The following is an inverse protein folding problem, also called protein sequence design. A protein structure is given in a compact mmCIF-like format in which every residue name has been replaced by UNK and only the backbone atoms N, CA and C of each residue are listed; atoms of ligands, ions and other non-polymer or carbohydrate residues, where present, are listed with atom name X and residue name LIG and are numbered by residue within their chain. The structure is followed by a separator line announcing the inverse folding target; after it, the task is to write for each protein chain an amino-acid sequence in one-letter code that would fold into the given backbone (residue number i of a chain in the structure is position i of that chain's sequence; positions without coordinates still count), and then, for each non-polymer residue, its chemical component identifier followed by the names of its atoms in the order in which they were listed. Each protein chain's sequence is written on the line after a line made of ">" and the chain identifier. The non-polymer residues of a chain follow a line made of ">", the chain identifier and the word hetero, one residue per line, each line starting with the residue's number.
data_IF_131050456661
#
_entry.id   IF_131050456661
#
_cell.length_a   1.000
_cell.length_b   1.000
_cell.length_c   1.000
_cell.angle_alpha   90.00
_cell.angle_beta   90.00
_cell.angle_gamma   90.00
#
_symmetry.space_group_name_H-M   'P 1'
#
loop_
_entity.id
_entity.type
_entity.pdbx_description
1 polymer ?
#
# COMPACT_ATOMS: atom_id res chain seq x y z
N UNK A 1 -41.92 9.57 -12.39
CA UNK A 1 -41.21 8.94 -13.36
C UNK A 1 -40.66 10.09 -14.04
N UNK A 2 -39.07 10.49 -13.36
CA UNK A 2 -38.30 11.30 -13.99
C UNK A 2 -37.41 11.12 -15.02
N UNK A 3 -36.98 9.49 -14.91
CA UNK A 3 -36.60 9.40 -16.72
C UNK A 3 -37.09 8.46 -17.10
N UNK A 4 -38.21 8.50 -17.36
CA UNK A 4 -39.53 7.90 -18.30
C UNK A 4 -38.87 6.21 -18.35
N UNK A 5 -38.75 5.77 -17.27
CA UNK A 5 -38.92 3.51 -17.70
C UNK A 5 -39.59 3.32 -16.97
N UNK A 6 -40.86 3.81 -16.82
CA UNK A 6 -42.18 3.43 -16.83
C UNK A 6 -42.67 3.10 -14.96
N UNK A 7 -41.60 3.53 -13.86
CA UNK A 7 -41.70 3.11 -12.67
C UNK A 7 -42.14 4.44 -12.14
N UNK A 8 -42.97 4.97 -11.02
CA UNK A 8 -43.18 5.74 -10.44
C UNK A 8 -41.80 6.44 -9.31
N UNK A 9 -41.24 7.75 -9.65
CA UNK A 9 -40.03 8.25 -8.77
C UNK A 9 -40.22 7.69 -7.12
N UNK A 10 -41.71 7.74 -6.77
CA UNK A 10 -41.76 6.75 -4.71
C UNK A 10 -41.79 5.67 -4.98
N UNK A 11 -41.49 4.80 -6.16
CA UNK A 11 -41.66 3.43 -5.97
C UNK A 11 -40.20 3.17 -6.76
N UNK A 12 -39.27 3.79 -7.11
CA UNK A 12 -38.24 3.31 -7.78
C UNK A 12 -36.88 3.66 -7.22
N UNK A 13 -36.00 2.84 -7.18
CA UNK A 13 -34.92 3.23 -6.23
C UNK A 13 -33.77 4.38 -6.91
N UNK A 14 -33.90 4.91 -7.96
CA UNK A 14 -33.52 4.91 -8.75
C UNK A 14 -33.68 5.93 -10.00
N UNK A 15 -34.67 6.98 -9.46
CA UNK A 15 -35.58 7.88 -10.20
C UNK A 15 -34.76 8.67 -11.01
N UNK A 16 -33.75 8.79 -11.21
CA UNK A 16 -32.55 9.77 -12.66
C UNK A 16 -31.89 8.45 -13.47
N UNK A 17 -32.02 7.16 -12.72
CA UNK A 17 -31.43 6.52 -14.29
C UNK A 17 -32.78 5.76 -14.65
N UNK A 18 -33.21 5.59 -15.93
CA UNK A 18 -34.09 4.69 -16.58
C UNK A 18 -33.49 3.34 -16.81
N UNK A 19 -32.69 2.93 -16.71
CA UNK A 19 -31.60 1.61 -16.57
C UNK A 19 -31.36 0.96 -15.25
N UNK A 20 -31.85 1.61 -14.37
CA UNK A 20 -32.07 0.94 -13.17
C UNK A 20 -33.48 1.10 -12.29
N UNK A 21 -34.02 0.01 -11.53
CA UNK A 21 -35.40 0.39 -11.03
C UNK A 21 -35.71 -0.60 -9.53
N UNK A 22 -34.02 -1.22 -9.43
CA UNK A 22 -34.76 -2.04 -8.04
C UNK A 22 -32.81 -2.17 -7.22
N UNK A 23 -32.63 -1.86 -6.08
CA UNK A 23 -31.61 -1.71 -5.15
C UNK A 23 -32.01 -2.82 -3.92
N UNK A 24 -31.95 -4.08 -3.89
CA UNK A 24 -32.22 -4.60 -3.30
C UNK A 24 -31.62 -4.94 -1.84
N UNK A 25 -30.53 -4.61 -1.90
CA UNK A 25 -29.71 -5.01 -0.32
C UNK A 25 -28.87 -3.03 0.38
N UNK A 26 -29.34 -1.72 -0.44
CA UNK A 26 -29.72 -1.07 -0.33
C UNK A 26 -28.59 0.54 -0.64
N UNK A 27 -26.80 -0.89 -1.09
CA UNK A 27 -26.14 0.29 -1.44
C UNK A 27 -25.91 1.52 -2.22
N UNK A 28 -26.99 1.84 -2.89
CA UNK A 28 -26.79 2.43 -4.24
C UNK A 28 -26.53 2.10 -5.51
N UNK A 29 -26.12 0.46 -5.41
CA UNK A 29 -26.19 0.28 -6.64
C UNK A 29 -27.33 -0.49 -7.44
N UNK A 30 -27.47 -1.02 -9.08
CA UNK A 30 -28.55 -1.30 -9.10
C UNK A 30 -28.90 -2.63 -10.01
N UNK A 31 -29.76 -3.41 -9.20
CA UNK A 31 -29.80 -5.21 -9.59
C UNK A 31 -29.80 -5.23 -10.78
N UNK A 32 -30.32 -4.37 -11.99
CA UNK A 32 -30.05 -4.89 -13.08
C UNK A 32 -28.62 -5.24 -13.68
N UNK A 33 -27.94 -6.07 -13.72
CA UNK A 33 -27.02 -6.26 -14.47
C UNK A 33 -26.78 -5.68 -16.24
N UNK A 34 -28.00 -5.14 -17.04
CA UNK A 34 -27.18 -4.37 -17.99
C UNK A 34 -27.93 -3.02 -18.03
N UNK A 35 -28.15 -2.20 -16.73
CA UNK A 35 -28.14 -1.63 -16.49
C UNK A 35 -26.78 -0.20 -16.12
N UNK A 36 -26.64 0.86 -16.48
CA UNK A 36 -25.73 1.51 -15.44
C UNK A 36 -25.24 0.95 -14.19
N UNK A 37 -23.98 1.63 -13.58
CA UNK A 37 -23.40 0.87 -12.24
C UNK A 37 -24.06 0.01 -12.00
N UNK A 38 -23.84 -1.10 -12.29
CA UNK A 38 -24.54 -2.61 -11.62
C UNK A 38 -23.92 -3.00 -10.96
N UNK A 39 -24.88 -3.57 -9.64
CA UNK A 39 -24.55 -3.93 -8.92
C UNK A 39 -24.31 -5.73 -9.01
N UNK A 40 -23.03 -5.56 -8.69
CA UNK A 40 -22.26 -7.27 -9.34
C UNK A 40 -22.85 -8.76 -7.63
N UNK A 41 -23.06 -8.05 -6.37
CA UNK A 41 -23.51 -8.29 -5.40
C UNK A 41 -24.95 -7.94 -4.66
N UNK A 42 -26.32 -8.07 -5.37
CA UNK A 42 -27.11 -7.67 -5.11
C UNK A 42 -28.20 -8.04 -3.90
N UNK A 43 -27.14 -8.65 -3.09
CA UNK A 43 -27.96 -9.16 -1.21
C UNK A 43 -26.76 -9.19 -0.67
N UNK A 44 -25.62 -7.91 -0.95
CA UNK A 44 -24.08 -7.61 0.18
C UNK A 44 -24.52 -6.06 -0.12
N UNK A 45 -24.70 -5.40 0.61
CA UNK A 45 -24.99 -4.06 0.84
C UNK A 45 -23.40 -3.17 0.78
N UNK A 46 -22.17 -4.39 0.89
CA UNK A 46 -20.93 -3.54 1.14
C UNK A 46 -19.87 -4.04 -0.32
N UNK A 47 -20.41 -4.35 -0.87
CA UNK A 47 -19.87 -5.38 -2.21
C UNK A 47 -20.87 -4.50 -3.60
N UNK A 48 -20.36 -4.07 -4.18
CA UNK A 48 -20.95 -3.60 -5.83
C UNK A 48 -20.15 -4.06 -7.33
N UNK A 49 -18.69 -3.94 -6.72
CA UNK A 49 -18.11 -4.38 -8.15
C UNK A 49 -17.06 -5.63 -7.72
N UNK A 50 -16.46 -6.53 -8.69
CA UNK A 50 -16.11 -7.47 -8.99
C UNK A 50 -15.17 -7.53 -10.26
N UNK A 51 -13.92 -7.05 -10.24
CA UNK A 51 -13.42 -6.41 -11.00
C UNK A 51 -12.77 -7.71 -11.95
N UNK A 52 -12.15 -8.71 -11.35
CA UNK A 52 -11.68 -9.77 -12.14
C UNK A 52 -12.44 -11.37 -12.34
N UNK A 53 -13.94 -11.17 -11.57
CA UNK A 53 -15.20 -11.75 -11.97
C UNK A 53 -14.90 -13.12 -11.27
N UNK A 54 -14.19 -13.39 -10.07
CA UNK A 54 -14.30 -14.51 -9.46
C UNK A 54 -15.32 -14.75 -7.91
N UNK A 55 -15.94 -13.51 -8.23
CA UNK A 55 -16.60 -13.57 -6.97
C UNK A 55 -16.83 -12.84 -5.43
N UNK A 56 -15.59 -12.19 -5.18
CA UNK A 56 -15.17 -12.03 -4.37
C UNK A 56 -15.66 -10.47 -4.67
N UNK A 57 -15.94 -9.11 -3.83
CA UNK A 57 -15.80 -8.27 -4.13
C UNK A 57 -14.73 -7.43 -3.77
N UNK A 58 -14.68 -6.11 -4.69
CA UNK A 58 -13.37 -5.46 -4.87
C UNK A 58 -13.21 -4.33 -3.26
N UNK A 59 -14.51 -4.41 -2.36
CA UNK A 59 -14.36 -3.55 -1.50
C UNK A 59 -13.85 -3.92 -0.40
N UNK A 60 -13.19 -3.69 0.59
CA UNK A 60 -12.70 -3.70 2.15
C UNK A 60 -13.09 -3.27 3.31
N UNK A 61 -13.07 -4.29 3.98
CA UNK A 61 -13.20 -3.74 5.45
C UNK A 61 -12.05 -4.21 6.61
N UNK A 62 -10.96 -4.55 6.20
CA UNK A 62 -9.88 -4.61 6.77
C UNK A 62 -9.00 -3.51 6.57
N UNK A 63 -9.15 -2.40 8.01
CA UNK A 63 -8.26 -0.87 7.50
C UNK A 63 -6.77 -1.36 7.65
N UNK A 64 -6.05 -2.30 7.87
CA UNK A 64 -4.87 -2.65 7.88
C UNK A 64 -4.50 -2.85 6.09
N UNK A 65 -5.52 -2.74 5.31
CA UNK A 65 -5.06 -2.48 3.84
C UNK A 65 -5.42 -1.52 3.33
N UNK A 66 -5.90 -0.59 3.51
CA UNK A 66 -5.94 1.12 3.27
C UNK A 66 -4.24 1.63 2.54
N UNK A 67 -3.73 0.73 3.29
CA UNK A 67 -2.03 1.68 3.05
C UNK A 67 -1.58 0.52 1.75
N UNK A 68 -2.23 -0.55 1.30
CA UNK A 68 -1.94 -1.09 0.40
C UNK A 68 -2.68 -1.37 -0.57
N UNK A 69 -4.11 -0.51 -0.86
CA UNK A 69 -4.84 -0.24 -1.59
C UNK A 69 -5.05 1.12 -2.32
N UNK A 70 -4.29 1.81 -2.86
CA UNK A 70 -3.42 2.61 -3.61
C UNK A 70 -3.74 3.39 -4.77
N UNK A 71 -4.60 4.36 -4.93
CA UNK A 71 -5.33 5.13 -6.41
C UNK A 71 -5.75 4.32 -7.38
N UNK A 72 -4.63 3.32 -8.10
CA UNK A 72 -5.38 2.52 -9.25
C UNK A 72 -5.75 1.67 -8.50
N UNK A 73 -6.10 0.86 -7.26
CA UNK A 73 -6.95 -0.37 -6.80
C UNK A 73 -8.36 -0.37 -6.87
N UNK A 74 -9.35 -1.47 -7.02
CA UNK A 74 -10.22 -1.54 -7.35
C UNK A 74 -10.75 -1.40 -5.87
N UNK A 75 -12.23 -1.08 -6.26
CA UNK A 75 -13.22 -0.89 -5.05
C UNK A 75 -12.68 0.31 -4.02
N UNK A 76 -13.23 0.32 -2.58
CA UNK A 76 -13.06 1.21 -2.01
C UNK A 76 -13.14 0.57 -0.10
N UNK A 77 -12.95 1.62 1.14
CA UNK A 77 -12.59 0.92 2.63
C UNK A 77 -14.48 1.42 2.54
N UNK A 78 -14.88 -0.01 3.15
CA UNK A 78 -16.33 -0.15 3.50
C UNK A 78 -16.53 -0.95 5.00
N UNK A 79 -16.89 -0.05 6.17
CA UNK A 79 -16.75 -0.26 7.52
C UNK A 79 -17.03 -1.88 7.55
N UNK A 80 -16.49 -2.98 8.13
CA UNK A 80 -17.47 -4.39 8.28
C UNK A 80 -17.59 -5.11 6.15
N UNK A 81 -16.71 -5.09 5.12
CA UNK A 81 -17.38 -5.33 4.23
C UNK A 81 -17.33 -7.13 4.43
N UNK A 82 -17.92 -7.52 3.58
CA UNK A 82 -17.89 -8.85 3.82
C UNK A 82 -17.56 -9.64 2.12
N UNK A 83 -17.17 -11.14 1.96
CA UNK A 83 -16.57 -11.16 0.69
C UNK A 83 -15.22 -10.48 0.09
N UNK A 84 -14.51 -9.69 1.25
CA UNK A 84 -13.57 -8.56 0.40
C UNK A 84 -12.53 -9.52 -0.51
N UNK A 85 -12.48 -9.31 -1.29
CA UNK A 85 -11.12 -9.86 -2.67
C UNK A 85 -10.10 -9.08 -1.75
N UNK A 86 -9.03 -9.75 -1.79
CA UNK A 86 -7.48 -10.18 -1.30
C UNK A 86 -6.98 -9.77 -2.20
N UNK A 87 -7.32 -10.00 -3.92
CA UNK A 87 -6.45 -9.85 -5.24
C UNK A 87 -7.02 -9.44 -6.39
N UNK A 88 -8.30 -8.45 -6.25
CA UNK A 88 -9.00 -7.57 -6.96
C UNK A 88 -8.69 -7.54 -8.54
N UNK A 89 -7.56 -7.83 -8.97
CA UNK A 89 -7.33 -7.92 -10.23
C UNK A 89 -6.70 -9.00 -10.96
N UNK A 90 -6.46 -10.32 -9.97
CA UNK A 90 -6.57 -11.50 -10.50
C UNK A 90 -7.56 -12.22 -9.61
N UNK A 91 -8.00 -13.26 -10.82
CA UNK A 91 -9.38 -14.36 -10.38
C UNK A 91 -8.47 -14.76 -9.66
N UNK A 92 -9.28 -15.57 -8.48
CA UNK A 92 -8.93 -17.15 -7.52
C UNK A 92 -9.66 -17.68 -6.90
N UNK A 93 -9.58 -18.17 -5.74
CA UNK A 93 -10.32 -19.26 -5.48
C UNK A 93 -9.85 -19.44 -4.14
N UNK A 94 -8.64 -19.08 -3.56
CA UNK A 94 -8.72 -18.75 -1.31
C UNK A 94 -9.65 -18.62 -1.18
N UNK A 95 -9.78 -19.22 0.24
CA UNK A 95 -11.01 -19.45 0.82
C UNK A 95 -10.67 -19.23 2.46
N UNK A 96 -9.17 -19.33 2.98
CA UNK A 96 -8.76 -19.21 4.23
C UNK A 96 -8.35 -18.13 4.97
N UNK A 97 -8.17 -18.11 5.67
CA UNK A 97 -7.67 -17.06 6.75
C UNK A 97 -7.83 -15.74 6.22
N UNK A 98 -8.63 -15.27 5.85
CA UNK A 98 -8.81 -13.82 5.42
C UNK A 98 -8.70 -13.49 3.60
N UNK A 99 -8.03 -14.52 3.16
CA UNK A 99 -7.32 -14.71 2.08
C UNK A 99 -8.03 -14.70 1.04
N UNK A 100 -9.10 -14.03 0.36
CA UNK A 100 -10.46 -14.67 -0.29
C UNK A 100 -9.81 -14.50 -1.89
N UNK A 101 -10.13 -14.76 -2.87
CA UNK A 101 -9.52 -14.29 -4.64
C UNK A 101 -8.66 -14.36 -4.66
N UNK A 102 -7.69 -14.82 -4.15
CA UNK A 102 -6.42 -15.08 -4.56
C UNK A 102 -6.32 -16.72 -4.86
N UNK A 103 -5.05 -16.68 -6.31
CA UNK A 103 -4.96 -18.15 -6.95
C UNK A 103 -4.26 -18.84 -5.72
N UNK A 104 -5.35 -19.78 -5.98
CA UNK A 104 -5.23 -21.22 -5.50
C UNK A 104 -4.61 -22.70 -6.00
N UNK A 105 -3.55 -22.74 -6.39
CA UNK A 105 -3.14 -23.52 -7.42
C UNK A 105 -3.29 -24.89 -6.99
N UNK A 106 -3.56 -25.73 -6.05
CA UNK A 106 -4.00 -27.27 -5.22
C UNK A 106 -5.21 -27.24 -4.78
N UNK A 107 -5.81 -26.49 -4.49
CA UNK A 107 -7.16 -25.83 -4.04
C UNK A 107 -7.69 -26.12 -2.59
N UNK A 108 -6.49 -26.61 -2.05
CA UNK A 108 -6.81 -26.28 -0.20
C UNK A 108 -7.08 -25.22 0.25
N UNK A 109 -7.79 -24.23 -0.26
CA UNK A 109 -7.96 -22.98 0.07
C UNK A 109 -6.92 -21.84 0.63
N UNK A 110 -5.66 -22.50 0.27
CA UNK A 110 -4.68 -21.27 1.00
C UNK A 110 -3.69 -20.64 -0.59
N UNK A 111 -3.97 -19.15 -0.31
CA UNK A 111 -3.70 -18.59 -1.66
C UNK A 111 -2.01 -18.93 -1.71
N UNK A 112 -1.44 -18.91 -2.95
CA UNK A 112 -0.40 -19.36 -3.62
C UNK A 112 0.70 -18.73 -2.91
N UNK A 113 0.67 -17.07 -2.51
CA UNK A 113 1.72 -16.49 -2.04
C UNK A 113 1.84 -16.77 -0.77
N UNK A 114 0.89 -18.22 0.12
CA UNK A 114 1.02 -17.60 1.97
C UNK A 114 1.52 -19.67 1.87
N UNK A 115 1.17 -20.46 0.47
CA UNK A 115 1.22 -21.69 0.87
C UNK A 115 2.91 -22.11 0.95
N UNK A 116 3.52 -22.72 1.63
CA UNK A 116 4.85 -23.18 1.43
C UNK A 116 5.39 -25.10 1.06
N UNK A 117 4.00 -25.43 0.25
CA UNK A 117 3.70 -26.76 0.18
C UNK A 117 2.73 -26.71 -1.51
N UNK A 118 3.00 -26.01 -1.91
CA UNK A 118 2.77 -25.59 -3.39
C UNK A 118 3.16 -26.35 -4.35
N UNK A 119 2.37 -27.69 -4.12
CA UNK A 119 2.37 -28.67 -5.06
C UNK A 119 1.32 -29.92 -4.56
N UNK A 120 0.99 -29.75 -3.33
CA UNK A 120 0.59 -30.89 -2.28
C UNK A 120 -0.65 -30.38 -2.25
N UNK A 121 -1.59 -30.94 -3.20
CA UNK A 121 -3.27 -31.24 -2.78
C UNK A 121 -3.52 -32.20 -1.10
N UNK A 122 -3.39 -31.59 -0.73
CA UNK A 122 -3.80 -32.37 0.84
C UNK A 122 -5.03 -33.32 0.27
N UNK A 123 -4.82 -34.65 0.46
CA UNK A 123 -6.02 -35.37 0.51
C UNK A 123 -7.18 -35.10 1.76
N UNK A 124 -7.95 -34.87 1.70
CA UNK A 124 -8.99 -34.71 2.74
C UNK A 124 -8.86 -35.91 3.49
N UNK A 125 -8.49 -35.95 5.13
CA UNK A 125 -8.92 -36.50 6.11
C UNK A 125 -9.88 -36.64 6.48
N UNK A 126 -10.42 -38.47 6.53
CA UNK A 126 -11.36 -38.96 7.51
C UNK A 126 -11.58 -40.20 6.82
N UNK A 127 -11.86 -41.23 7.33
CA UNK A 127 -11.24 -42.44 8.72
C UNK A 127 -10.53 -43.22 8.71
N UNK A 128 -10.02 -43.97 9.91
CA UNK A 128 -9.47 -45.43 9.75
C UNK A 128 -10.51 -46.14 9.23
N UNK A 129 -9.68 -47.22 8.49
CA UNK A 129 -9.65 -48.81 8.70
C UNK A 129 -8.64 -49.58 8.09
N UNK A 130 -8.23 -50.40 8.71
CA UNK A 130 -7.06 -51.68 8.87
C UNK A 130 -7.67 -52.65 7.10
N UNK A 131 -6.49 -52.64 6.55
CA UNK A 131 -6.31 -54.43 5.76
C UNK A 131 -6.80 -54.97 5.09
N UNK A 132 -6.33 -55.40 3.94
CA UNK A 132 -5.53 -56.13 3.34
C UNK A 132 -5.30 -56.55 1.92
N UNK A 133 -4.35 -57.28 1.51
CA UNK A 133 -3.60 -57.63 0.27
C UNK A 133 -4.35 -57.63 -1.05
N UNK A 134 -3.63 -57.41 -2.26
CA UNK A 134 -3.79 -58.08 -3.33
C UNK A 134 -4.61 -58.03 -4.87
N UNK A 135 -4.01 -57.24 -5.71
CA UNK A 135 -3.48 -57.47 -6.83
C UNK A 135 -3.79 -56.70 -8.36
N UNK A 136 -2.76 -56.86 -8.89
CA UNK A 136 -2.47 -56.11 -10.58
C UNK A 136 -3.47 -55.38 -11.40
N UNK A 137 -2.48 -54.39 -12.05
CA UNK A 137 -2.23 -53.92 -13.16
C UNK A 137 -1.50 -52.96 -13.72
N UNK A 138 -0.46 -52.86 -14.05
CA UNK A 138 0.39 -52.07 -15.07
C UNK A 138 0.19 -50.50 -14.97
N UNK A 139 1.28 -49.49 -15.15
CA UNK A 139 1.49 -48.79 -16.03
C UNK A 139 3.01 -48.40 -15.60
N UNK A 140 4.32 -48.27 -16.13
CA UNK A 140 5.39 -48.42 -16.38
C UNK A 140 5.96 -46.72 -16.82
N UNK A 141 5.80 -46.22 -15.39
CA UNK A 141 6.28 -44.73 -15.40
C UNK A 141 7.01 -43.95 -14.57
N UNK A 142 6.66 -44.92 -13.44
CA UNK A 142 7.87 -44.75 -11.81
C UNK A 142 9.51 -45.34 -11.68
N UNK A 143 9.83 -45.95 -12.59
CA UNK A 143 11.08 -46.50 -12.78
C UNK A 143 12.41 -45.33 -12.70
N UNK A 144 11.96 -44.07 -12.66
CA UNK A 144 13.13 -42.89 -13.33
C UNK A 144 13.22 -42.63 -12.22
N UNK A 145 12.12 -42.01 -10.91
CA UNK A 145 12.20 -40.87 -10.29
C UNK A 145 12.75 -42.05 -8.45
N UNK A 146 12.28 -43.23 -8.65
CA UNK A 146 13.22 -43.93 -7.59
C UNK A 146 14.73 -44.18 -7.92
N UNK A 147 15.25 -44.13 -8.63
CA UNK A 147 16.89 -44.63 -9.21
C UNK A 147 17.41 -42.94 -8.65
N UNK A 148 17.10 -41.35 -8.72
CA UNK A 148 16.91 -40.10 -8.67
C UNK A 148 17.30 -40.51 -7.20
N UNK A 149 16.39 -40.76 -6.17
CA UNK A 149 16.17 -40.33 -4.62
C UNK A 149 17.28 -41.53 -4.21
N UNK A 150 17.73 -42.50 -4.63
CA UNK A 150 18.69 -43.49 -4.23
C UNK A 150 19.99 -43.73 -3.41
N UNK A 151 20.90 -42.52 -3.70
CA UNK A 151 21.77 -41.62 -3.00
C UNK A 151 23.33 -42.70 -2.99
N UNK A 152 23.04 -43.56 -3.90
CA UNK A 152 24.28 -44.33 -4.82
C UNK A 152 25.52 -42.93 -5.73
N UNK A 153 26.64 -42.63 -4.75
CA UNK A 153 27.60 -41.88 -5.30
C UNK A 153 28.54 -43.03 -5.89
N UNK A 154 28.90 -42.70 -7.37
CA UNK A 154 29.31 -43.39 -7.69
C UNK A 154 29.96 -43.08 -9.64
N UNK A 155 30.74 -41.67 -10.27
CA UNK A 155 30.58 -41.70 -11.69
C UNK A 155 29.90 -41.34 -12.32
N UNK A 156 30.16 -40.09 -12.95
CA UNK A 156 30.05 -39.30 -14.27
C UNK A 156 30.74 -39.89 -14.97
N UNK A 157 30.39 -40.16 -16.31
CA UNK A 157 30.70 -39.49 -17.56
C UNK A 157 29.35 -39.50 -18.71
N UNK A 158 29.26 -38.24 -19.64
CA UNK A 158 29.00 -38.06 -20.60
C UNK A 158 27.35 -37.42 -21.06
N UNK A 159 27.05 -36.69 -20.31
CA UNK A 159 25.95 -35.75 -21.16
C UNK A 159 25.68 -34.35 -20.83
N UNK A 160 26.92 -33.41 -20.90
CA UNK A 160 26.56 -32.12 -20.55
C UNK A 160 26.46 -31.56 -22.07
N UNK A 161 24.91 -31.43 -21.95
CA UNK A 161 24.16 -30.18 -22.88
C UNK A 161 23.14 -29.95 -22.71
N UNK A 162 22.39 -28.32 -22.73
CA UNK A 162 21.36 -28.02 -22.64
C UNK A 162 20.62 -27.55 -21.78
N UNK A 163 20.59 -28.62 -20.37
CA UNK A 163 20.14 -28.46 -18.86
C UNK A 163 20.92 -27.33 -17.95
N UNK A 164 22.31 -27.88 -17.92
CA UNK A 164 23.39 -26.94 -17.45
C UNK A 164 23.75 -25.10 -18.08
N UNK A 165 22.91 -25.26 -19.41
CA UNK A 165 23.14 -23.57 -19.65
C UNK A 165 21.60 -23.49 -19.45
N UNK A 166 20.69 -24.03 -19.83
CA UNK A 166 19.45 -23.30 -19.56
C UNK A 166 19.54 -22.76 -18.07
N UNK A 167 19.76 -23.83 -17.36
CA UNK A 167 19.55 -22.81 -15.87
C UNK A 167 20.89 -22.08 -15.34
N UNK A 168 21.81 -21.95 -16.18
CA UNK A 168 22.79 -20.89 -16.01
C UNK A 168 22.52 -19.43 -16.65
N UNK A 169 21.85 -19.29 -18.39
CA UNK A 169 20.53 -18.90 -18.43
C UNK A 169 19.22 -17.99 -18.08
N UNK A 170 18.79 -18.69 -17.25
CA UNK A 170 17.55 -18.88 -16.04
C UNK A 170 18.10 -18.20 -14.82
N UNK A 171 19.06 -18.26 -14.09
CA UNK A 171 20.00 -17.70 -13.12
C UNK A 171 20.78 -16.51 -13.55
N UNK A 172 20.91 -16.39 -14.67
CA UNK A 172 21.50 -14.81 -15.45
C UNK A 172 20.07 -14.05 -15.66
N UNK A 173 18.96 -14.59 -16.10
CA UNK A 173 17.94 -13.59 -16.37
C UNK A 173 16.98 -13.25 -15.10
N UNK A 174 17.08 -14.23 -14.14
CA UNK A 174 15.95 -13.54 -12.76
C UNK A 174 16.93 -12.79 -11.82
N UNK A 175 17.99 -12.38 -11.90
CA UNK A 175 18.88 -11.11 -11.41
C UNK A 175 18.12 -9.60 -11.74
N UNK A 176 17.58 -9.70 -13.14
CA UNK A 176 17.61 -8.40 -14.13
C UNK A 176 16.11 -8.13 -14.56
N UNK A 177 15.38 -9.19 -14.82
CA UNK A 177 14.19 -8.88 -15.74
C UNK A 177 13.03 -8.06 -14.82
N UNK A 178 13.15 -8.41 -14.04
CA UNK A 178 12.11 -7.67 -12.69
C UNK A 178 12.72 -5.75 -12.78
N UNK A 179 13.57 -6.00 -12.78
CA UNK A 179 13.97 -4.51 -12.55
C UNK A 179 13.55 -3.48 -14.16
N UNK A 180 13.64 -4.01 -15.15
CA UNK A 180 13.42 -4.16 -16.60
C UNK A 180 12.05 -3.52 -16.83
N UNK A 181 11.35 -3.58 -15.44
CA UNK A 181 9.26 -3.92 -15.74
C UNK A 181 8.70 -2.53 -15.01
N UNK A 182 9.28 -2.50 -13.86
CA UNK A 182 8.72 -1.62 -13.68
C UNK A 182 8.46 -0.43 -13.97
N UNK A 183 7.32 0.61 -14.13
CA UNK A 183 7.73 2.12 -14.62
C UNK A 183 9.10 2.86 -13.97
N UNK A 184 9.57 3.77 -14.27
CA UNK A 184 10.32 4.52 -13.53
C UNK A 184 9.93 5.02 -12.22
N UNK A 185 8.62 5.00 -12.12
CA UNK A 185 7.91 5.62 -11.11
C UNK A 185 7.72 4.67 -10.17
N UNK A 186 8.80 3.52 -9.83
CA UNK A 186 8.74 2.78 -8.63
C UNK A 186 9.90 2.08 -8.51
N UNK A 187 11.29 2.72 -8.67
CA UNK A 187 12.94 2.49 -8.28
C UNK A 187 12.75 2.09 -7.01
N UNK A 188 12.24 3.53 -5.77
CA UNK A 188 12.15 2.74 -4.73
C UNK A 188 11.49 1.79 -4.35
N UNK A 189 10.36 1.03 -4.93
CA UNK A 189 9.75 -0.23 -4.41
C UNK A 189 11.14 -1.45 -4.28
N UNK A 190 11.68 -1.42 -5.02
CA UNK A 190 12.94 -2.24 -5.36
C UNK A 190 14.13 -1.97 -4.52
N UNK A 191 14.52 -0.52 -4.42
CA UNK A 191 15.80 -0.21 -3.23
C UNK A 191 14.91 -0.23 -1.91
N UNK A 192 14.04 -0.77 -1.70
CA UNK A 192 13.35 -0.15 0.11
C UNK A 192 13.11 -2.45 0.31
N UNK A 193 12.90 -3.03 -0.96
CA UNK A 193 12.58 -3.88 -0.59
C UNK A 193 14.18 -5.54 -0.50
N UNK A 194 15.15 -4.66 -1.11
CA UNK A 194 16.11 -5.39 -1.01
C UNK A 194 16.76 -5.49 0.23
N UNK A 195 16.33 -4.88 1.69
CA UNK A 195 16.60 -5.33 2.85
C UNK A 195 15.59 -5.48 3.94
N UNK A 196 15.12 -6.42 4.07
CA UNK A 196 13.73 -6.92 5.71
C UNK A 196 14.30 -6.54 6.89
N UNK A 197 15.60 -5.47 6.73
CA UNK A 197 15.23 -4.69 8.16
C UNK A 197 15.71 -3.40 7.77
N UNK A 198 15.65 -2.75 8.23
CA UNK A 198 16.62 -1.41 8.35
C UNK A 198 17.12 -0.88 9.12
N UNK A 199 18.67 -0.33 8.88
CA UNK A 199 19.88 -0.18 9.83
C UNK A 199 19.56 1.03 10.73
N UNK A 200 19.67 1.28 12.03
CA UNK A 200 19.62 2.77 12.63
C UNK A 200 20.30 3.74 11.92
N UNK A 201 21.27 3.55 10.95
CA UNK A 201 21.85 5.25 10.19
C UNK A 201 20.58 5.16 8.99
N UNK A 202 19.78 4.15 8.05
CA UNK A 202 18.91 4.07 7.17
C UNK A 202 17.91 5.06 7.88
N UNK A 203 17.32 4.18 8.98
CA UNK A 203 16.36 4.58 9.77
C UNK A 203 16.43 6.48 10.02
N UNK A 204 17.24 6.52 10.35
CA UNK A 204 17.74 8.50 10.91
C UNK A 204 17.26 9.27 9.81
N UNK A 205 18.11 8.42 8.50
CA UNK A 205 18.22 9.60 7.15
C UNK A 205 17.27 9.59 6.11
N UNK A 206 16.27 8.48 6.46
CA UNK A 206 14.93 8.30 6.29
C UNK A 206 13.90 9.22 6.83
N UNK A 207 14.23 9.05 8.10
CA UNK A 207 13.42 10.66 8.81
C UNK A 207 13.65 11.75 8.40
N UNK A 208 15.10 11.86 8.51
CA UNK A 208 15.26 13.33 7.75
C UNK A 208 14.76 13.55 6.35
N UNK A 209 14.93 12.89 6.13
CA UNK A 209 14.44 12.85 4.27
C UNK A 209 12.78 13.32 4.24
N UNK A 210 12.04 12.31 5.02
CA UNK A 210 10.66 13.04 5.52
C UNK A 210 10.38 14.00 5.70
N UNK A 211 11.15 14.28 7.26
CA UNK A 211 10.88 15.41 7.37
C UNK A 211 10.99 16.45 6.52
N UNK A 212 12.27 16.71 5.99
CA UNK A 212 12.27 17.46 4.57
C UNK A 212 11.16 17.66 3.63
N UNK A 213 10.57 16.47 3.19
CA UNK A 213 9.52 16.28 2.48
C UNK A 213 8.29 17.27 3.14
N UNK A 214 7.90 16.86 4.36
CA UNK A 214 6.66 17.39 5.09
C UNK A 214 6.83 18.94 5.31
N UNK A 215 8.21 19.27 5.05
CA UNK A 215 8.64 20.91 5.19
C UNK A 215 8.50 21.74 4.22
N UNK A 216 8.44 20.81 3.12
CA UNK A 216 8.60 21.79 2.06
C UNK A 216 7.05 21.37 0.84
N UNK A 217 6.40 20.72 1.40
CA UNK A 217 5.31 19.66 0.74
C UNK A 217 4.86 21.06 -0.39
N UNK A 218 4.67 21.88 0.14
CA UNK A 218 3.21 22.83 -0.45
C UNK A 218 4.05 24.03 -1.19
N UNK A 219 5.49 24.14 -1.09
CA UNK A 219 6.36 24.43 -1.93
C UNK A 219 7.21 23.77 -2.57
N UNK A 220 6.97 23.39 -3.30
CA UNK A 220 7.46 22.17 -4.45
C UNK A 220 8.94 22.84 -5.06
N UNK A 221 9.29 24.36 -5.49
CA UNK A 221 10.17 24.09 -6.10
C UNK A 221 10.93 24.74 -4.72
N UNK A 222 10.74 25.27 -3.26
CA UNK A 222 12.08 25.39 -2.11
C UNK A 222 12.15 23.78 -2.15
N UNK A 223 11.40 22.89 -2.54
CA UNK A 223 12.01 21.53 -1.93
C UNK A 223 12.64 20.95 -3.11
N UNK A 224 12.71 21.17 -4.50
CA UNK A 224 13.50 20.97 -5.22
C UNK A 224 15.02 21.26 -5.09
N UNK A 225 15.12 22.26 -4.80
CA UNK A 225 15.89 23.27 -4.19
C UNK A 225 16.78 22.20 -2.89
N UNK A 226 16.02 21.99 -1.72
CA UNK A 226 16.36 21.13 -0.67
C UNK A 226 17.27 19.98 -1.12
N UNK A 227 16.06 19.36 -2.07
CA UNK A 227 16.66 18.00 -2.48
C UNK A 227 18.02 17.95 -3.16
N UNK A 228 18.31 18.96 -3.78
CA UNK A 228 19.53 18.83 -4.53
C UNK A 228 20.53 19.03 -3.59
N UNK A 229 20.75 20.29 -2.86
CA UNK A 229 21.46 20.25 -1.16
C UNK A 229 21.72 19.10 -1.18
N UNK A 230 20.45 18.12 -0.78
CA UNK A 230 20.94 16.91 0.23
C UNK A 230 21.33 16.10 -0.27
N UNK A 231 21.10 15.81 -1.72
CA UNK A 231 22.02 14.88 -3.05
C UNK A 231 23.59 15.79 -2.89
N UNK A 232 23.82 16.92 -2.69
CA UNK A 232 24.91 17.30 -2.49
C UNK A 232 25.92 16.77 -1.19
N UNK A 233 25.07 16.83 -0.23
CA UNK A 233 25.68 16.51 1.13
C UNK A 233 25.53 15.08 1.43
N UNK A 234 24.81 14.14 0.91
CA UNK A 234 24.77 12.77 0.79
C UNK A 234 26.43 12.13 0.06
N UNK A 235 26.63 12.80 -0.67
CA UNK A 235 27.99 13.07 -1.75
C UNK A 235 29.14 13.06 -0.94
N UNK A 236 28.87 14.42 -0.36
CA UNK A 236 30.30 14.67 0.65
C UNK A 236 30.57 13.62 2.20
N UNK A 237 29.31 13.41 2.56
CA UNK A 237 29.64 12.67 3.86
C UNK A 237 29.41 11.23 3.73
N UNK A 238 29.23 10.38 2.12
CA UNK A 238 29.94 9.52 1.58
C UNK A 238 31.47 9.49 1.45
N UNK A 239 31.48 10.48 0.82
CA UNK A 239 33.25 10.65 0.81
C UNK A 239 34.27 10.76 1.97
N UNK A 240 33.52 11.17 2.91
CA UNK A 240 33.95 11.06 4.29
C UNK A 240 34.19 10.21 5.23
N UNK A 241 33.23 9.15 4.64
CA UNK A 241 32.77 7.93 5.09
C UNK A 241 32.24 7.87 6.45
N UNK A 242 31.15 9.31 6.68
CA UNK A 242 30.21 9.28 7.44
C UNK A 242 28.54 8.74 7.41
N UNK A 243 28.11 8.25 5.85
CA UNK A 243 27.18 7.26 5.48
C UNK A 243 27.89 6.33 4.91
N UNK A 244 26.94 5.36 4.59
CA UNK A 244 27.27 4.05 4.17
C UNK A 244 26.77 3.66 2.39
N UNK A 245 27.27 3.07 1.53
CA UNK A 245 27.14 3.07 0.54
C UNK A 245 25.59 2.92 0.02
N UNK A 246 25.22 2.02 0.95
CA UNK A 246 23.68 1.40 0.51
C UNK A 246 22.52 2.48 0.99
N UNK A 247 23.40 3.46 1.86
CA UNK A 247 22.33 4.38 2.90
C UNK A 247 22.42 5.26 1.72
N UNK A 248 23.45 5.94 1.39
CA UNK A 248 23.49 6.99 -0.11
C UNK A 248 22.65 6.35 -1.09
N UNK A 249 22.38 5.41 -1.55
CA UNK A 249 21.96 4.48 -2.77
C UNK A 249 19.99 4.65 -2.53
N UNK A 250 20.12 4.25 -1.36
CA UNK A 250 18.81 4.13 -1.07
C UNK A 250 18.34 6.22 -1.10
N UNK A 251 18.76 6.49 -0.17
CA UNK A 251 18.46 7.86 -0.34
C UNK A 251 18.42 8.94 -1.64
N UNK A 252 19.42 8.64 -2.08
CA UNK A 252 19.57 9.28 -3.83
C UNK A 252 18.08 8.35 -4.62
N UNK A 253 18.16 7.22 -4.57
CA UNK A 253 16.99 7.01 -5.32
C UNK A 253 15.88 8.05 -5.10
N UNK A 254 15.35 7.66 -3.83
CA UNK A 254 13.79 8.52 -3.53
C UNK A 254 14.29 9.51 -3.33
N UNK A 255 15.34 10.56 -3.76
CA UNK A 255 15.46 12.07 -4.04
C UNK A 255 14.76 12.17 -5.73
N UNK A 256 15.75 11.48 -6.15
CA UNK A 256 15.29 11.26 -7.60
C UNK A 256 14.01 11.66 -8.18
N UNK A 257 13.54 10.62 -7.32
CA UNK A 257 11.79 10.43 -7.57
C UNK A 257 11.06 11.49 -6.71
N UNK A 258 11.02 12.36 -6.02
CA UNK A 258 10.85 13.08 -5.11
C UNK A 258 10.69 14.41 -6.41
N UNK A 259 12.04 14.74 -6.75
CA UNK A 259 12.04 15.32 -7.78
C UNK A 259 11.43 15.47 -9.22
N UNK A 260 10.96 14.30 -9.94
CA UNK A 260 10.16 14.08 -10.97
C UNK A 260 8.90 13.62 -10.65
N UNK A 261 8.92 14.10 -9.32
CA UNK A 261 6.95 14.19 -8.75
C UNK A 261 6.26 15.53 -8.94
N UNK A 262 5.04 15.00 -8.98
CA UNK A 262 4.29 16.40 -9.04
C UNK A 262 3.53 16.95 -7.90
N UNK A 263 2.91 18.24 -7.63
CA UNK A 263 2.68 18.62 -6.40
C UNK A 263 2.03 17.88 -5.46
N UNK A 264 1.22 17.46 -6.27
CA UNK A 264 -0.64 16.43 -6.17
C UNK A 264 0.41 15.57 -5.17
N UNK A 265 1.15 14.49 -5.63
CA UNK A 265 2.02 13.73 -5.43
C UNK A 265 2.86 13.95 -4.40
N UNK A 266 3.29 15.31 -4.35
CA UNK A 266 4.40 15.56 -3.11
C UNK A 266 3.60 15.52 -1.99
N UNK A 267 2.53 16.02 -2.01
CA UNK A 267 1.24 16.49 -0.60
C UNK A 267 0.93 14.98 -0.18
N UNK A 268 0.78 14.02 -0.96
CA UNK A 268 0.52 12.61 -0.69
C UNK A 268 1.59 11.96 -0.02
N UNK A 269 3.03 12.28 -0.88
CA UNK A 269 3.93 11.60 0.00
C UNK A 269 4.37 11.86 1.42
N UNK A 270 4.64 12.94 1.40
CA UNK A 270 5.22 14.58 2.59
C UNK A 270 4.19 13.18 3.75
N UNK A 271 3.65 12.89 3.98
CA UNK A 271 2.91 12.18 5.54
C UNK A 271 2.80 10.40 5.45
N UNK A 272 3.40 10.14 4.48
CA UNK A 272 2.88 8.70 4.02
C UNK A 272 4.82 8.03 4.64
N UNK A 273 4.89 7.43 6.08
CA UNK A 273 5.47 6.50 6.56
C UNK A 273 5.96 5.06 5.25
N UNK A 274 5.25 4.87 4.96
CA UNK A 274 5.38 3.74 4.03
C UNK A 274 6.48 3.93 2.58
N UNK A 275 6.35 4.97 2.41
CA UNK A 275 6.82 5.50 0.95
C UNK A 275 7.97 5.59 1.40
N UNK A 276 8.55 5.93 2.60
CA UNK A 276 9.96 6.08 3.28
C UNK A 276 10.41 4.37 4.00
N UNK A 277 9.60 3.71 3.54
CA UNK A 277 9.97 2.40 4.35
C UNK A 277 10.35 2.30 5.96
N UNK A 278 9.30 3.30 6.43
CA UNK A 278 9.56 3.57 7.68
C UNK A 278 8.55 2.87 8.68
N UNK A 279 7.50 1.77 8.08
CA UNK A 279 6.95 0.91 8.91
C UNK A 279 7.47 0.26 9.80
N UNK A 280 7.10 0.43 11.14
CA UNK A 280 7.29 -0.49 12.21
C UNK A 280 8.46 -0.38 12.39
N UNK A 281 9.33 0.82 11.97
CA UNK A 281 11.16 0.86 12.25
C UNK A 281 11.05 1.92 13.86
N UNK A 282 10.08 2.41 14.57
CA UNK A 282 9.71 3.28 15.44
C UNK A 282 9.35 2.80 16.60
N UNK A 283 10.43 2.94 17.81
CA UNK A 283 9.74 2.22 19.00
C UNK A 283 8.68 3.49 19.31
N UNK A 284 8.01 2.79 20.05
CA UNK A 284 6.70 3.76 20.61
C UNK A 284 7.27 5.38 21.51
N UNK A 285 8.28 4.94 21.92
CA UNK A 285 8.98 5.67 22.94
C UNK A 285 9.86 6.84 22.58
N UNK A 286 10.41 6.59 21.10
CA UNK A 286 11.13 7.37 20.58
C UNK A 286 10.33 8.13 19.01
N UNK A 287 9.16 7.31 18.69
CA UNK A 287 8.04 8.09 18.20
C UNK A 287 7.54 9.37 18.94
N UNK A 288 7.30 8.97 20.08
CA UNK A 288 6.27 10.42 21.07
C UNK A 288 7.70 11.36 21.56
N UNK A 289 9.13 10.84 21.14
CA UNK A 289 10.19 11.90 21.59
C UNK A 289 10.13 12.84 20.70
N UNK A 290 10.29 12.11 19.29
CA UNK A 290 10.32 12.75 17.89
C UNK A 290 9.17 13.89 17.64
N UNK A 291 7.70 13.11 18.11
CA UNK A 291 6.54 14.03 18.14
C UNK A 291 6.41 15.20 18.90
N UNK A 292 7.08 14.64 19.96
CA UNK A 292 7.41 16.10 20.74
C UNK A 292 8.27 17.07 20.23
N UNK A 293 9.10 17.09 19.93
CA UNK A 293 9.99 17.48 19.37
C UNK A 293 9.76 18.27 18.08
N UNK A 294 9.09 17.31 17.06
CA UNK A 294 8.23 18.28 16.35
C UNK A 294 7.15 18.59 16.33
N UNK A 295 6.42 18.95 17.53
CA UNK A 295 5.62 19.25 18.53
C UNK A 295 5.83 21.01 18.56
N UNK A 296 6.76 20.91 19.55
CA UNK A 296 8.16 21.84 19.84
C UNK A 296 8.53 22.66 18.40
N UNK A 297 8.71 21.86 17.50
CA UNK A 297 9.16 22.78 15.76
C UNK A 297 8.26 23.11 14.93
N UNK A 298 6.75 22.73 15.32
CA UNK A 298 5.79 22.89 14.67
C UNK A 298 4.47 24.29 15.18
N UNK A 299 5.57 24.82 16.00
CA UNK A 299 4.77 25.69 16.98
C UNK A 299 4.50 27.13 16.07
N UNK A 300 3.72 26.68 14.73
CA UNK A 300 3.09 28.15 14.23
C UNK A 300 1.53 27.93 13.65
N UNK A 301 0.71 27.16 14.56
CA UNK A 301 -0.55 27.28 14.23
C UNK A 301 -0.81 28.54 14.74
N UNK A 302 -1.96 29.10 13.86
CA UNK A 302 -2.26 30.10 14.36
C UNK A 302 -3.68 30.51 15.36
N UNK A 303 -3.37 30.92 16.23
CA UNK A 303 -4.71 30.74 17.76
C UNK A 303 -6.07 30.33 17.41
N UNK A 304 -6.58 29.52 17.69
CA UNK A 304 -7.90 29.40 17.49
C UNK A 304 -8.33 30.58 17.58
N UNK A 305 -9.73 30.88 16.20
CA UNK A 305 -10.78 32.07 16.19
C UNK A 305 -11.60 32.24 17.76
N UNK A 306 -11.89 31.77 18.57
CA UNK A 306 -12.53 32.05 19.53
C UNK A 306 -11.51 32.22 21.27
N UNK A 307 -10.70 32.13 20.86
CA UNK A 307 -9.94 32.87 21.91
C UNK A 307 -9.77 34.57 21.58
N UNK A 308 -10.11 35.19 23.20
CA UNK A 308 -10.05 36.50 23.29
C UNK A 308 -8.68 37.14 23.93
N UNK A 309 -8.02 37.91 22.79
CA UNK A 309 -7.03 39.05 22.97
C UNK A 309 -7.38 40.16 24.05
N UNK A 310 -5.99 40.58 24.72
CA UNK A 310 -6.18 42.31 25.19
C UNK A 310 -6.37 43.64 24.18
N UNK A 311 -7.43 44.14 23.92
CA UNK A 311 -7.66 45.39 23.33
C UNK A 311 -6.70 46.50 24.14
N UNK A 312 -5.88 47.04 23.13
CA UNK A 312 -4.95 48.22 23.12
C UNK A 312 -5.59 49.57 23.27
N UNK A 313 -5.82 50.16 24.10
CA UNK A 313 -6.43 51.60 24.68
C UNK A 313 -5.68 52.67 23.18
N UNK A 314 -4.90 52.17 22.99
CA UNK A 314 -3.60 53.69 21.82
C UNK A 314 -4.02 53.45 20.27
N UNK A 315 -4.61 52.44 20.08
CA UNK A 315 -5.17 51.89 18.59
C UNK A 315 -6.74 50.79 18.63
N UNK A 316 -6.82 50.22 19.23
CA UNK A 316 -8.02 50.01 19.46
C UNK A 316 -8.03 48.25 18.94
N UNK A 317 -6.76 48.05 18.26
CA UNK A 317 -6.63 46.40 18.14
C UNK A 317 -6.55 45.13 19.28
N UNK A 318 -7.09 44.34 18.84
CA UNK A 318 -7.09 43.29 19.78
C UNK A 318 -5.92 41.93 19.64
N UNK A 319 -5.10 42.25 20.59
CA UNK A 319 -3.36 41.12 20.68
C UNK A 319 -3.80 39.95 21.41
N UNK A 320 -3.50 38.99 21.03
CA UNK A 320 -3.25 37.94 21.66
C UNK A 320 -1.92 37.43 21.55
N UNK A 321 -1.12 37.18 22.66
CA UNK A 321 0.05 36.45 22.44
C UNK A 321 0.09 34.64 22.79
N UNK A 322 0.29 33.81 21.81
CA UNK A 322 -0.03 32.43 21.86
C UNK A 322 0.75 31.77 21.79
N UNK A 323 1.39 30.75 22.25
CA UNK A 323 1.16 30.34 23.34
C UNK A 323 1.43 31.30 24.23
N UNK A 324 1.04 31.11 25.86
CA UNK A 324 1.18 32.39 26.42
C UNK A 324 2.80 32.59 27.47
N UNK A 325 3.41 33.72 27.31
CA UNK A 325 4.64 33.83 27.75
C UNK A 325 6.00 33.00 26.18
N UNK A 326 4.96 32.87 25.29
CA UNK A 326 6.04 32.39 24.12
C UNK A 326 6.92 33.86 23.73
N UNK A 327 6.33 35.09 23.77
CA UNK A 327 6.47 36.37 22.87
C UNK A 327 5.98 36.24 21.77
N UNK A 328 5.66 35.08 20.95
CA UNK A 328 4.34 35.29 19.82
C UNK A 328 3.32 36.07 19.71
N UNK A 329 3.51 36.93 18.93
CA UNK A 329 2.13 38.09 19.29
C UNK A 329 1.13 38.07 18.02
N UNK A 330 0.04 38.10 18.00
CA UNK A 330 -0.84 38.10 17.07
C UNK A 330 -1.98 38.99 17.06
N UNK A 331 -3.38 39.71 16.02
CA UNK A 331 -3.21 40.51 15.77
C UNK A 331 -4.71 39.99 15.63
N UNK A 332 -6.02 40.61 15.59
CA UNK A 332 -7.38 39.58 15.37
C UNK A 332 -7.52 40.85 14.21
N UNK A 333 -7.90 40.29 12.91
CA UNK A 333 -8.54 40.76 12.00
C UNK A 333 -9.95 41.30 12.08
N UNK A 334 -10.12 42.28 11.79
CA UNK A 334 -11.74 42.69 12.09
C UNK A 334 -12.50 42.43 11.14
N UNK A 335 -11.79 42.59 9.97
CA UNK A 335 -12.94 41.91 8.41
C UNK A 335 -13.33 40.86 8.70
N UNK A 336 -12.26 39.29 8.95
CA UNK A 336 -12.58 38.33 9.30
C UNK A 336 -12.77 37.35 10.20
N UNK A 337 -12.28 38.26 11.33
CA UNK A 337 -12.39 37.57 12.71
C UNK A 337 -11.23 36.94 13.52
N UNK A 338 -10.78 36.74 12.42
CA UNK A 338 -9.25 35.95 12.11
C UNK A 338 -8.23 36.29 13.25
N UNK A 339 -6.88 35.25 13.49
CA UNK A 339 -5.54 35.55 14.24
C UNK A 339 -4.85 35.47 13.30
N UNK A 340 -4.27 36.87 13.02
CA UNK A 340 -2.65 37.59 12.05
C UNK A 340 -1.42 37.48 13.12
N UNK A 341 -0.31 36.84 12.65
CA UNK A 341 1.04 36.76 13.01
C UNK A 341 1.21 38.56 13.43
N UNK A 342 1.39 38.93 14.22
CA UNK A 342 1.89 40.52 14.57
C UNK A 342 3.35 40.59 14.10
N UNK A 343 4.01 41.03 12.91
CA UNK A 343 4.96 40.95 12.74
C UNK A 343 6.02 42.32 12.86
#
# INVERSE_FOLDING_TARGET
>A
DSDNDGILDLEDAFPSDATQTNDSDGDGYGDNASGNNPDQFTNVSTQWADTDGDGYGDNWGNSSWNSTRVIDFPGEFVEGAELADHCPTISGNSTVDGIFGCPDGDGDGIADQYDEVNDSAVIEEEPEQETQEESTSDSEEETYLESLLSGDTETITQTAGFGAILLALLALLQTNFVAALLPDTFRWVQVLRRSNKLSKEEIKELNYLQSLVQAYYIDTESLKEELELLKADLTARYMNNEIKKDTREKLITLVDELQSSTPNQIEKIAFNEAYFGLIGTTDSEERTNLLEQEIAMRGQSLPQRELKGNISSEDGYEYLESPAESGNWFIRNLDSGDWEKWS
#
